data_IF_207317650330
#
_entry.id   IF_207317650330
#
_cell.length_a   1.000
_cell.length_b   1.000
_cell.length_c   1.000
_cell.angle_alpha   90.00
_cell.angle_beta   90.00
_cell.angle_gamma   90.00
#
_symmetry.space_group_name_H-M   'P 1'
#
loop_
_entity.id
_entity.type
_entity.pdbx_description
1 polymer ?
#
# COMPACT_ATOMS: atom_id res chain seq x y z
N UNK A 1 25.69 15.24 -0.60
CA UNK A 1 24.08 14.67 -1.80
C UNK A 1 23.83 13.42 -0.45
N UNK A 2 22.19 13.87 -0.45
CA UNK A 2 21.45 12.95 -0.10
C UNK A 2 21.11 11.85 -0.38
N UNK A 3 21.46 10.40 0.14
CA UNK A 3 21.99 9.27 -0.75
C UNK A 3 20.34 8.99 -0.98
N UNK A 4 20.34 8.42 -2.31
CA UNK A 4 19.26 7.76 -2.94
C UNK A 4 18.30 6.70 -2.60
N UNK A 5 18.86 5.70 -1.60
CA UNK A 5 18.34 4.89 -0.85
C UNK A 5 18.65 5.28 0.78
N UNK A 6 17.70 4.93 1.21
CA UNK A 6 17.43 4.83 2.85
C UNK A 6 16.77 3.23 3.42
N UNK A 7 17.51 2.85 4.77
CA UNK A 7 16.65 2.04 5.51
C UNK A 7 14.88 2.37 5.92
N UNK A 8 13.90 1.85 5.61
CA UNK A 8 12.57 2.34 6.43
C UNK A 8 13.05 2.87 8.43
N UNK A 9 13.59 1.76 8.68
CA UNK A 9 14.06 1.93 9.98
C UNK A 9 14.53 3.95 10.65
N UNK A 10 15.19 4.09 9.32
CA UNK A 10 16.00 5.52 9.41
C UNK A 10 15.57 6.72 8.88
N UNK A 11 13.83 6.21 7.97
CA UNK A 11 13.74 6.77 8.10
C UNK A 11 12.30 7.73 9.61
N UNK A 12 11.62 9.10 9.01
CA UNK A 12 10.82 9.62 10.42
C UNK A 12 10.23 10.47 8.79
N UNK A 13 8.99 11.24 9.87
CA UNK A 13 7.80 11.67 9.39
C UNK A 13 8.09 12.92 8.33
N UNK A 14 9.55 13.68 8.97
CA UNK A 14 10.43 14.94 8.09
C UNK A 14 10.81 14.70 6.77
N UNK A 15 10.89 13.45 6.59
CA UNK A 15 11.38 12.90 5.38
C UNK A 15 10.12 12.80 4.67
N UNK A 16 9.10 12.72 4.53
CA UNK A 16 8.55 12.34 3.86
C UNK A 16 8.50 13.16 2.22
N UNK A 17 8.75 14.65 2.46
CA UNK A 17 9.29 15.28 1.20
C UNK A 17 10.10 14.38 0.03
N UNK A 18 11.19 13.47 0.52
CA UNK A 18 11.80 13.12 -0.11
C UNK A 18 11.12 11.22 -0.47
N UNK A 19 11.01 10.93 0.49
CA UNK A 19 10.88 9.34 0.83
C UNK A 19 9.33 8.60 0.09
N UNK A 20 8.00 9.91 0.46
CA UNK A 20 6.41 9.68 0.65
C UNK A 20 5.94 9.55 1.90
N UNK A 21 4.94 9.33 1.83
CA UNK A 21 3.95 9.16 3.07
C UNK A 21 4.39 7.58 3.35
N UNK A 22 4.38 6.96 2.51
CA UNK A 22 3.96 5.31 2.93
C UNK A 22 5.25 4.81 3.63
N UNK A 23 6.59 5.10 2.77
CA UNK A 23 7.63 4.71 3.42
C UNK A 23 7.98 5.47 4.87
N UNK A 24 7.72 6.92 4.98
CA UNK A 24 8.21 7.23 6.17
C UNK A 24 6.92 7.43 7.22
N UNK A 25 5.97 6.54 7.10
CA UNK A 25 5.00 5.76 8.10
C UNK A 25 4.93 4.69 8.90
N UNK A 26 6.11 3.59 7.79
CA UNK A 26 6.78 3.01 8.34
C UNK A 26 7.94 2.76 9.38
N UNK A 27 8.89 3.77 8.71
CA UNK A 27 9.71 4.62 9.37
C UNK A 27 9.78 4.84 11.09
N UNK A 28 8.37 5.54 11.18
CA UNK A 28 7.61 5.83 12.20
C UNK A 28 6.93 4.84 13.14
N UNK A 29 6.37 4.07 12.27
CA UNK A 29 5.93 2.51 13.19
C UNK A 29 7.76 1.57 13.73
N UNK A 30 8.52 2.03 12.85
CA UNK A 30 9.35 0.83 13.54
C UNK A 30 10.02 1.88 14.50
N UNK A 31 10.11 2.82 14.54
CA UNK A 31 10.92 3.48 15.85
C UNK A 31 9.82 3.67 17.28
N UNK A 32 8.76 3.28 16.91
CA UNK A 32 7.42 2.90 18.16
C UNK A 32 7.97 1.33 18.35
N UNK A 33 8.42 0.78 17.62
CA UNK A 33 8.56 -0.48 18.05
C UNK A 33 7.49 -1.55 17.73
N UNK A 34 6.81 -1.30 17.00
CA UNK A 34 5.89 -2.08 15.93
C UNK A 34 6.69 -3.04 15.23
N UNK A 35 6.31 -4.07 15.24
CA UNK A 35 6.72 -4.91 13.60
C UNK A 35 6.55 -4.66 12.78
N UNK A 36 7.23 -4.47 11.72
CA UNK A 36 7.46 -3.96 10.00
C UNK A 36 8.59 -5.18 9.74
N UNK A 37 7.58 -5.48 8.16
CA UNK A 37 8.97 -6.32 7.90
C UNK A 37 10.13 -5.32 7.45
N UNK A 38 11.27 -5.68 7.61
CA UNK A 38 12.32 -4.84 7.29
C UNK A 38 12.58 -4.51 5.73
N UNK A 39 12.72 -3.32 5.13
CA UNK A 39 13.19 -2.66 4.18
C UNK A 39 14.01 -1.48 3.73
N UNK A 40 13.66 -0.83 2.88
CA UNK A 40 14.23 0.70 2.09
C UNK A 40 13.43 1.25 1.10
N UNK A 41 13.72 2.88 1.57
CA UNK A 41 12.77 3.27 0.29
C UNK A 41 14.15 4.27 -0.65
N UNK A 42 13.51 4.30 -2.06
CA UNK A 42 13.95 5.02 -3.22
C UNK A 42 13.48 6.53 -3.26
N UNK A 43 14.39 7.20 -2.91
CA UNK A 43 14.04 8.86 -3.12
C UNK A 43 13.24 9.79 -4.16
N UNK A 44 12.64 10.29 -3.83
CA UNK A 44 12.23 11.08 -5.02
C UNK A 44 13.29 12.02 -5.70
N UNK A 45 14.29 12.16 -5.33
CA UNK A 45 15.54 12.93 -5.63
C UNK A 45 16.13 11.61 -7.15
N UNK A 46 16.36 10.37 -6.55
CA UNK A 46 16.13 8.89 -7.71
C UNK A 46 15.25 9.07 -8.85
N UNK A 47 14.36 9.26 -8.52
CA UNK A 47 13.25 9.60 -9.81
C UNK A 47 13.74 10.85 -10.30
N UNK A 48 14.12 11.96 -10.08
CA UNK A 48 14.68 13.25 -10.85
C UNK A 48 15.83 12.88 -11.36
N UNK A 49 16.62 12.34 -10.91
CA UNK A 49 17.89 11.80 -11.67
C UNK A 49 17.71 11.16 -12.54
N UNK A 50 16.69 10.14 -12.79
CA UNK A 50 15.99 9.10 -13.85
C UNK A 50 15.86 10.34 -15.15
N UNK A 51 15.18 11.13 -14.58
CA UNK A 51 14.44 11.93 -15.78
C UNK A 51 15.24 12.50 -16.58
N UNK A 52 17.08 12.72 -15.58
CA UNK A 52 17.72 13.75 -16.69
C UNK A 52 18.52 13.04 -17.69
N UNK A 53 18.13 11.82 -17.69
CA UNK A 53 19.05 10.61 -18.39
C UNK A 53 18.55 10.92 -20.08
N UNK A 54 19.21 11.31 -21.15
CA UNK A 54 18.85 11.23 -22.42
C UNK A 54 17.39 11.98 -22.53
N UNK A 55 17.67 13.07 -21.90
CA UNK A 55 16.67 14.16 -21.66
C UNK A 55 14.85 13.23 -21.68
N UNK A 56 14.91 12.68 -20.93
CA UNK A 56 14.03 12.00 -20.64
C UNK A 56 12.64 13.03 -20.04
N UNK A 57 12.73 14.03 -19.40
CA UNK A 57 11.99 14.66 -18.43
C UNK A 57 11.80 15.60 -19.77
N UNK A 58 11.83 16.16 -20.82
CA UNK A 58 11.91 17.18 -21.90
C UNK A 58 10.72 16.01 -22.50
N UNK A 59 11.13 15.06 -23.30
CA UNK A 59 10.37 13.40 -23.62
C UNK A 59 9.48 14.01 -23.40
N UNK A 60 9.19 13.55 -21.91
CA UNK A 60 7.54 13.63 -21.34
C UNK A 60 6.93 14.63 -21.21
N UNK A 61 7.36 15.93 -21.10
CA UNK A 61 7.01 17.45 -21.58
C UNK A 61 6.60 17.40 -22.72
N UNK A 62 7.26 17.15 -23.56
CA UNK A 62 6.36 17.35 -24.80
C UNK A 62 5.80 16.33 -25.43
N UNK A 63 5.36 15.29 -24.79
CA UNK A 63 4.95 14.16 -24.84
C UNK A 63 3.41 14.87 -24.01
N UNK A 64 3.17 15.88 -23.20
CA UNK A 64 2.46 16.24 -22.20
C UNK A 64 1.83 17.55 -22.70
N UNK A 65 2.73 18.41 -23.63
CA UNK A 65 2.21 19.42 -24.03
C UNK A 65 0.92 19.41 -25.32
N UNK A 66 0.06 20.41 -24.95
CA UNK A 66 -1.15 20.61 -25.64
C UNK A 66 -1.90 19.60 -25.61
N UNK A 67 -1.58 18.87 -24.57
CA UNK A 67 -2.71 17.62 -24.40
C UNK A 67 -4.02 17.91 -23.70
N UNK A 68 -5.17 17.52 -24.34
CA UNK A 68 -6.55 17.83 -23.84
C UNK A 68 -6.71 17.22 -23.03
N UNK A 69 -7.26 16.98 -22.12
CA UNK A 69 -7.63 16.21 -20.82
C UNK A 69 -8.99 15.45 -20.53
N UNK A 70 -9.65 16.12 -21.88
CA UNK A 70 -10.89 15.90 -22.59
C UNK A 70 -10.89 14.82 -23.40
N UNK A 71 -9.89 14.73 -23.88
CA UNK A 71 -9.83 13.36 -25.12
C UNK A 71 -8.89 12.05 -24.77
N UNK A 72 -9.98 11.37 -24.33
CA UNK A 72 -9.38 9.70 -23.62
C UNK A 72 -8.35 9.63 -24.78
N UNK A 73 -8.23 9.58 -25.85
CA UNK A 73 -7.50 8.71 -27.21
C UNK A 73 -6.23 9.25 -26.99
N UNK A 74 -6.33 10.74 -26.92
CA UNK A 74 -5.10 11.73 -26.94
C UNK A 74 -3.90 11.42 -25.54
N UNK A 75 -4.76 11.30 -24.28
CA UNK A 75 -4.17 11.12 -22.50
C UNK A 75 -4.03 9.43 -22.72
N UNK A 76 -4.71 8.53 -23.32
CA UNK A 76 -3.81 7.10 -23.67
C UNK A 76 -2.92 6.94 -24.53
N UNK A 77 -2.77 7.61 -25.56
CA UNK A 77 -1.48 7.63 -26.80
C UNK A 77 -0.12 8.29 -25.89
N UNK A 78 -0.50 9.66 -25.33
CA UNK A 78 0.14 10.15 -24.47
C UNK A 78 0.95 9.18 -23.18
N UNK A 79 -0.11 8.32 -22.52
CA UNK A 79 0.72 7.66 -21.04
C UNK A 79 1.71 6.10 -22.09
N UNK A 80 1.16 6.10 -22.78
CA UNK A 80 2.05 4.64 -23.93
C UNK A 80 3.25 5.06 -24.22
N UNK A 81 3.39 6.40 -24.61
CA UNK A 81 4.67 6.88 -25.24
C UNK A 81 5.66 7.35 -24.09
N UNK A 82 5.08 8.01 -23.36
CA UNK A 82 5.94 7.71 -22.19
C UNK A 82 6.43 6.62 -21.60
N UNK A 83 5.45 5.82 -21.42
CA UNK A 83 5.75 4.73 -20.96
C UNK A 83 6.44 3.68 -21.49
N UNK A 84 6.82 3.50 -22.72
CA UNK A 84 7.87 2.62 -23.69
C UNK A 84 9.01 3.93 -23.68
N UNK A 85 9.16 5.41 -23.80
CA UNK A 85 9.86 6.10 -23.29
C UNK A 85 10.86 5.64 -21.84
N UNK A 86 10.34 5.77 -20.94
CA UNK A 86 11.05 5.02 -19.50
C UNK A 86 11.16 4.07 -19.64
N UNK A 87 10.41 2.81 -20.16
CA UNK A 87 11.06 1.90 -20.27
C UNK A 87 12.72 1.59 -20.97
N UNK A 88 12.50 2.52 -22.25
CA UNK A 88 13.43 2.07 -23.32
C UNK A 88 14.92 2.66 -22.54
N UNK A 89 14.70 3.58 -21.23
CA UNK A 89 15.59 5.05 -20.81
C UNK A 89 16.50 3.65 -19.76
N UNK A 90 17.67 3.89 -19.69
CA UNK A 90 18.48 3.22 -19.02
C UNK A 90 18.92 4.12 -17.35
N UNK A 91 18.12 2.80 -16.39
CA UNK A 91 19.28 3.42 -14.72
C UNK A 91 20.39 3.93 -14.82
N UNK A 92 21.07 5.08 -14.28
CA UNK A 92 21.69 5.85 -13.86
C UNK A 92 22.75 4.58 -13.02
N UNK A 93 23.93 4.31 -13.51
CA UNK A 93 24.76 3.76 -13.14
C UNK A 93 25.00 3.43 -10.98
N UNK A 94 25.00 5.03 -10.61
CA UNK A 94 25.36 5.11 -9.49
C UNK A 94 23.71 4.71 -9.03
N UNK A 95 22.60 4.98 -9.23
CA UNK A 95 21.65 4.76 -8.59
C UNK A 95 21.14 3.03 -8.18
N UNK A 96 21.82 2.62 -9.92
CA UNK A 96 21.54 1.04 -9.98
C UNK A 96 22.12 0.28 -9.07
N UNK A 97 24.01 0.59 -8.18
CA UNK A 97 24.43 0.09 -7.17
C UNK A 97 24.21 0.72 -5.86
N UNK A 98 23.01 1.87 -5.78
CA UNK A 98 22.64 1.77 -4.41
C UNK A 98 21.39 0.65 -3.92
N UNK A 99 20.71 0.86 -4.90
CA UNK A 99 19.71 -0.20 -4.83
C UNK A 99 19.76 -1.61 -4.53
N UNK A 100 20.73 -1.81 -5.52
CA UNK A 100 21.35 -3.33 -5.46
C UNK A 100 22.08 -3.70 -4.46
N UNK A 101 22.94 -2.96 -3.93
CA UNK A 101 23.34 -2.81 -2.14
C UNK A 101 22.39 -3.10 -1.19
N UNK A 102 21.38 -2.26 -1.34
CA UNK A 102 20.41 -2.47 -0.40
C UNK A 102 19.58 -2.95 -0.72
N UNK A 103 19.13 -4.24 -1.45
CA UNK A 103 18.33 -5.45 -1.90
C UNK A 103 19.07 -6.73 -1.54
N UNK A 104 20.49 -6.06 -1.99
CA UNK A 104 21.37 -7.67 -1.07
C UNK A 104 21.16 -7.71 0.09
N UNK A 105 21.45 -6.46 1.12
CA UNK A 105 21.52 -6.64 2.53
C UNK A 105 20.56 -6.48 3.06
N UNK A 106 19.33 -6.74 2.00
CA UNK A 106 17.74 -7.04 2.72
C UNK A 106 17.94 -8.87 2.23
N UNK A 107 18.46 -9.28 1.54
CA UNK A 107 18.44 -10.61 1.16
C UNK A 107 19.31 -11.48 2.39
N UNK A 108 20.52 -10.97 2.73
CA UNK A 108 21.03 -11.16 3.96
C UNK A 108 20.36 -11.12 4.58
N UNK A 109 19.96 -9.93 5.70
CA UNK A 109 19.00 -9.72 6.61
C UNK A 109 18.20 -11.35 6.59
N UNK A 110 17.06 -11.96 5.40
CA UNK A 110 16.37 -12.57 5.18
C UNK A 110 17.20 -14.14 5.06
N UNK A 111 18.07 -14.25 4.90
CA UNK A 111 19.15 -15.57 4.60
C UNK A 111 18.97 -15.96 3.46
N UNK A 112 18.26 -14.78 2.28
CA UNK A 112 18.14 -15.52 1.23
C UNK A 112 19.02 -14.57 0.28
N UNK A 113 19.73 -15.66 -1.48
CA UNK A 113 20.62 -14.46 -2.08
C UNK A 113 19.08 -13.73 -2.83
N UNK A 114 17.70 -14.08 -3.23
CA UNK A 114 16.81 -13.57 -3.78
C UNK A 114 15.96 -13.07 -2.80
N UNK A 115 15.96 -12.38 -1.88
CA UNK A 115 14.64 -11.96 -1.19
C UNK A 115 13.68 -11.53 -2.16
N UNK A 116 12.30 -12.23 -2.03
CA UNK A 116 10.76 -11.84 -1.97
C UNK A 116 10.53 -10.31 -1.44
N UNK A 117 10.12 -9.29 -2.38
CA UNK A 117 10.29 -8.08 -1.89
C UNK A 117 8.40 -7.92 -2.44
N UNK A 118 7.65 -7.00 -1.45
CA UNK A 118 6.75 -5.71 -2.21
C UNK A 118 7.49 -4.46 -2.53
N UNK A 119 7.43 -4.00 -3.99
CA UNK A 119 7.71 -3.11 -4.45
C UNK A 119 6.14 -1.94 -4.15
N UNK A 120 6.39 -0.74 -3.79
CA UNK A 120 4.96 0.44 -3.70
C UNK A 120 5.70 1.65 -3.82
N UNK A 121 4.41 1.96 -4.62
CA UNK A 121 4.73 3.30 -4.53
C UNK A 121 4.18 4.63 -3.55
N UNK A 122 5.16 5.46 -3.36
CA UNK A 122 4.95 6.40 -1.92
C UNK A 122 5.28 7.50 -2.16
N UNK A 123 4.22 8.18 -3.08
CA UNK A 123 3.99 9.75 -3.26
C UNK A 123 4.06 10.67 -2.45
N UNK A 124 4.27 12.16 -2.78
CA UNK A 124 3.92 13.37 -1.74
C UNK A 124 2.94 13.10 -1.81
N UNK A 125 2.82 13.43 -0.61
CA UNK A 125 1.19 13.71 0.22
C UNK A 125 0.01 12.91 0.33
N UNK A 126 0.37 11.96 -0.18
CA UNK A 126 -0.45 10.66 -0.41
C UNK A 126 -1.67 10.66 0.86
N UNK A 127 -0.93 10.80 1.66
CA UNK A 127 -1.79 10.56 3.07
C UNK A 127 -1.94 11.50 3.39
N UNK A 128 -2.16 12.90 3.25
CA UNK A 128 -3.06 13.80 3.22
C UNK A 128 -4.43 14.24 2.74
N UNK A 129 -5.23 14.65 3.97
CA UNK A 129 -6.85 14.75 3.79
C UNK A 129 -7.10 15.56 2.33
N UNK A 130 -6.15 16.01 1.50
CA UNK A 130 -6.37 16.97 0.18
C UNK A 130 -6.00 15.84 -0.78
N UNK A 131 -5.32 14.59 -0.35
CA UNK A 131 -4.67 13.91 -1.55
C UNK A 131 -5.96 12.78 -2.20
N UNK A 132 -6.85 13.26 -2.75
CA UNK A 132 -7.39 11.85 -3.36
C UNK A 132 -6.74 10.89 -4.84
N UNK A 133 -5.22 10.88 -4.60
CA UNK A 133 -4.52 10.28 -5.12
C UNK A 133 -4.75 8.14 -5.20
N UNK A 134 -5.71 8.20 -4.06
CA UNK A 134 -5.95 6.77 -3.34
C UNK A 134 -6.49 6.11 -5.27
N UNK A 135 -6.26 4.87 -4.95
CA UNK A 135 -6.61 4.00 -6.33
C UNK A 135 -5.42 4.42 -7.02
N UNK A 136 -4.48 5.17 -7.48
CA UNK A 136 -3.93 5.43 -8.59
C UNK A 136 -2.22 4.46 -8.35
N UNK A 137 -2.37 3.86 -7.11
CA UNK A 137 -0.82 3.11 -7.10
C UNK A 137 -0.89 1.77 -7.23
N UNK A 138 0.63 1.67 -7.78
CA UNK A 138 0.53 0.27 -8.57
C UNK A 138 1.18 -0.35 -6.87
N UNK A 139 1.30 -1.46 -6.75
CA UNK A 139 1.92 -2.17 -5.86
C UNK A 139 2.30 -3.88 -6.57
N UNK A 140 3.30 -3.98 -6.50
CA UNK A 140 4.27 -5.21 -6.93
C UNK A 140 4.46 -6.26 -5.96
N UNK A 141 4.09 -7.25 -5.90
CA UNK A 141 4.07 -8.06 -4.78
C UNK A 141 5.16 -9.44 -5.28
N UNK A 142 6.00 -10.34 -4.52
CA UNK A 142 6.85 -11.16 -4.63
C UNK A 142 7.60 -10.76 -6.01
N UNK A 143 8.34 -10.30 -6.13
CA UNK A 143 9.03 -9.38 -6.60
C UNK A 143 10.64 -10.15 -6.21
N UNK A 144 11.42 -10.87 -7.22
CA UNK A 144 12.75 -11.17 -6.56
C UNK A 144 14.09 -11.08 -7.50
N UNK A 145 14.57 -11.13 -7.27
CA UNK A 145 15.83 -10.30 -8.43
C UNK A 145 16.23 -9.11 -8.25
N UNK A 146 17.45 -8.67 -8.53
CA UNK A 146 17.48 -7.24 -8.43
C UNK A 146 16.83 -6.52 -9.91
N UNK A 147 17.15 -7.43 -11.07
CA UNK A 147 16.61 -7.02 -12.47
C UNK A 147 14.68 -6.57 -12.12
N UNK A 148 14.26 -7.58 -11.46
CA UNK A 148 12.55 -7.59 -11.64
C UNK A 148 12.44 -6.41 -10.56
N UNK A 149 13.17 -6.32 -8.85
CA UNK A 149 13.08 -5.06 -8.30
C UNK A 149 12.99 -3.56 -8.83
N UNK A 150 13.95 -3.41 -10.11
CA UNK A 150 14.12 -2.39 -10.99
C UNK A 150 12.99 -1.87 -11.79
N UNK A 151 12.88 -3.30 -12.75
CA UNK A 151 11.35 -3.26 -13.65
C UNK A 151 9.88 -2.86 -12.63
N UNK A 152 9.88 -3.23 -11.59
CA UNK A 152 8.82 -2.91 -10.72
C UNK A 152 9.19 -1.55 -10.38
N UNK A 153 10.48 -0.85 -9.58
CA UNK A 153 10.42 0.77 -9.65
C UNK A 153 10.10 1.56 -9.98
N UNK A 154 10.78 0.98 -11.98
CA UNK A 154 10.00 1.81 -12.64
C UNK A 154 9.05 1.93 -13.01
N UNK A 155 7.88 0.92 -13.14
CA UNK A 155 6.48 0.36 -12.91
C UNK A 155 5.94 0.94 -12.01
N UNK A 156 6.21 1.67 -10.98
CA UNK A 156 5.78 2.64 -9.71
C UNK A 156 5.90 3.93 -10.08
N UNK A 157 7.18 4.53 -10.76
CA UNK A 157 7.63 5.99 -11.69
C UNK A 157 6.43 5.93 -13.01
N UNK A 158 6.45 4.53 -14.02
CA UNK A 158 5.55 4.70 -14.77
C UNK A 158 4.05 5.31 -14.46
N UNK A 159 3.38 4.57 -13.47
CA UNK A 159 2.20 4.86 -12.96
C UNK A 159 1.97 6.54 -12.71
N UNK A 160 2.93 7.17 -12.21
CA UNK A 160 2.61 8.95 -12.33
C UNK A 160 1.94 9.05 -13.93
N UNK A 161 2.27 8.34 -14.73
CA UNK A 161 1.65 8.81 -16.32
C UNK A 161 0.67 8.30 -17.11
N UNK A 162 0.17 7.42 -15.69
CA UNK A 162 -1.33 6.04 -16.52
C UNK A 162 -2.19 7.47 -16.60
N UNK A 163 -3.20 7.27 -17.85
CA UNK A 163 -4.53 7.76 -18.49
C UNK A 163 -5.35 8.53 -17.00
N UNK A 164 -5.68 7.87 -16.09
CA UNK A 164 -6.29 9.17 -14.85
C UNK A 164 -5.07 9.80 -13.83
N UNK A 165 -3.72 9.66 -13.66
CA UNK A 165 -3.10 10.35 -13.51
C UNK A 165 -2.85 11.67 -13.89
N UNK A 166 -2.52 11.66 -15.66
CA UNK A 166 -2.49 12.38 -16.19
C UNK A 166 -4.10 13.86 -15.95
N UNK A 167 -5.07 13.07 -16.37
CA UNK A 167 -6.15 13.43 -16.37
C UNK A 167 -6.28 14.15 -14.30
N UNK A 168 -5.84 13.71 -13.74
CA UNK A 168 -6.14 14.24 -12.94
C UNK A 168 -5.43 15.13 -12.20
N UNK A 169 -4.34 15.37 -12.93
CA UNK A 169 -3.35 16.53 -12.61
C UNK A 169 -3.51 17.49 -13.28
N UNK A 170 -4.18 17.68 -14.97
CA UNK A 170 -4.87 18.55 -15.78
C UNK A 170 -6.12 18.96 -14.96
N UNK A 171 -6.42 18.59 -14.30
CA UNK A 171 -7.84 19.10 -13.49
C UNK A 171 -7.51 19.76 -12.37
N UNK A 172 -7.11 18.88 -11.73
CA UNK A 172 -6.33 19.44 -10.02
C UNK A 172 -5.51 20.28 -9.61
N UNK A 173 -4.28 20.01 -10.69
CA UNK A 173 -2.96 20.74 -10.04
C UNK A 173 -3.00 22.08 -10.57
N UNK A 174 -2.63 22.81 -9.46
CA UNK A 174 -3.14 24.18 -9.76
C UNK A 174 -1.35 24.55 -9.83
N UNK A 175 -0.58 23.75 -9.94
CA UNK A 175 1.10 23.85 -10.11
C UNK A 175 1.97 24.00 -10.57
N UNK A 176 2.75 24.17 -11.34
CA UNK A 176 4.21 23.66 -12.14
C UNK A 176 5.11 22.60 -11.62
N UNK A 177 4.64 21.93 -10.44
CA UNK A 177 5.15 21.02 -9.25
C UNK A 177 5.51 19.94 -10.28
N UNK A 178 6.55 19.45 -11.07
CA UNK A 178 6.82 18.15 -11.23
C UNK A 178 6.42 16.83 -10.47
N UNK A 179 5.83 16.04 -11.04
CA UNK A 179 5.43 14.82 -10.57
C UNK A 179 6.93 14.43 -9.54
N UNK A 180 6.71 13.66 -8.37
CA UNK A 180 7.52 13.56 -7.74
C UNK A 180 7.16 11.82 -6.90
N UNK A 181 7.84 10.60 -7.01
CA UNK A 181 7.33 9.45 -5.90
C UNK A 181 8.81 9.11 -5.86
N UNK A 182 8.72 8.86 -4.32
CA UNK A 182 9.44 7.90 -3.67
C UNK A 182 8.84 6.50 -4.35
N UNK A 183 9.51 5.31 -3.77
CA UNK A 183 9.65 3.96 -3.93
C UNK A 183 9.44 3.01 -2.70
N UNK A 184 8.99 2.28 -2.04
CA UNK A 184 9.13 1.71 -1.22
C UNK A 184 9.68 0.05 -1.23
N UNK A 185 10.30 -0.29 -0.91
CA UNK A 185 10.81 -2.17 -1.40
C UNK A 185 11.06 -2.83 0.27
N UNK A 186 10.44 -3.37 0.07
CA UNK A 186 9.77 -4.30 1.48
C UNK A 186 9.80 -5.79 1.49
N UNK A 187 10.81 -6.75 2.44
CA UNK A 187 10.40 -7.84 2.69
C UNK A 187 8.77 -8.43 2.27
N UNK A 188 8.91 -9.40 1.28
CA UNK A 188 7.26 -9.88 1.08
C UNK A 188 6.91 -10.63 2.59
N UNK A 189 5.71 -10.66 3.37
CA UNK A 189 5.56 -11.49 4.39
C UNK A 189 4.48 -12.68 3.44
N UNK A 190 4.85 -13.88 3.66
CA UNK A 190 3.65 -14.87 3.35
C UNK A 190 2.86 -15.19 4.34
N UNK A 191 2.23 -14.62 4.00
CA UNK A 191 0.77 -14.20 4.79
C UNK A 191 -0.38 -15.51 5.14
N UNK A 192 -0.51 -15.85 6.00
CA UNK A 192 -1.51 -16.82 6.44
C UNK A 192 -3.11 -15.93 6.82
N UNK A 193 -2.43 -14.88 7.36
CA UNK A 193 -3.72 -14.36 7.44
C UNK A 193 -3.55 -12.91 6.90
N UNK A 194 -4.42 -12.03 6.53
CA UNK A 194 -4.16 -10.84 6.51
C UNK A 194 -5.70 -9.81 6.14
N UNK A 195 -5.48 -8.53 6.43
CA UNK A 195 -6.57 -7.81 6.09
C UNK A 195 -6.19 -6.17 6.53
N UNK A 196 -7.35 -5.55 6.91
CA UNK A 196 -7.26 -3.71 7.27
C UNK A 196 -8.19 -3.71 8.74
N UNK A 197 -7.20 -3.11 9.50
CA UNK A 197 -7.39 -2.82 11.06
C UNK A 197 -7.86 -0.77 11.22
N UNK A 198 -9.22 -0.62 11.38
CA UNK A 198 -9.17 0.92 11.77
C UNK A 198 -9.27 1.27 13.11
N UNK A 199 -8.63 2.23 13.49
CA UNK A 199 -8.41 2.66 14.83
C UNK A 199 -9.93 3.66 15.14
N UNK A 200 -10.64 2.98 14.86
CA UNK A 200 -12.56 3.93 15.18
C UNK A 200 -13.35 2.75 14.14
N UNK A 201 -14.44 3.06 14.45
CA UNK A 201 -15.85 2.89 13.72
C UNK A 201 -15.56 3.23 11.96
N UNK A 202 -15.16 2.74 11.38
CA UNK A 202 -15.90 2.94 9.66
C UNK A 202 -17.07 3.80 9.51
N UNK A 203 -18.05 2.77 10.26
CA UNK A 203 -19.34 3.27 10.17
C UNK A 203 -20.20 4.58 10.58
N UNK A 204 -19.42 4.74 12.02
CA UNK A 204 -20.00 5.52 13.12
C UNK A 204 -18.84 6.51 13.94
N UNK A 205 -17.76 6.50 12.93
CA UNK A 205 -16.37 6.88 13.70
C UNK A 205 -16.52 6.99 14.90
N UNK A 206 -16.86 5.72 15.79
CA UNK A 206 -16.77 5.40 17.27
C UNK A 206 -15.39 5.36 18.08
N UNK A 207 -14.77 6.25 18.54
CA UNK A 207 -13.16 6.01 18.99
C UNK A 207 -12.46 4.99 19.88
N UNK A 208 -13.66 4.48 20.55
CA UNK A 208 -13.72 3.28 21.58
C UNK A 208 -13.57 2.12 20.97
N UNK A 209 -13.67 1.80 19.27
CA UNK A 209 -13.97 0.09 18.91
C UNK A 209 -12.51 0.71 17.97
N UNK A 210 -12.20 -0.83 17.99
CA UNK A 210 -11.15 -1.10 16.68
C UNK A 210 -12.19 -2.34 15.88
N UNK A 211 -12.23 -1.75 14.59
CA UNK A 211 -12.57 -2.36 13.39
C UNK A 211 -11.91 -3.06 12.48
N UNK A 212 -11.53 -4.98 12.59
CA UNK A 212 -10.77 -5.37 11.94
C UNK A 212 -11.59 -6.18 10.89
N UNK A 213 -10.65 -5.91 9.43
CA UNK A 213 -11.54 -7.13 8.65
C UNK A 213 -10.43 -7.86 8.03
N UNK A 214 -10.67 -9.46 8.51
CA UNK A 214 -9.67 -10.43 8.32
C UNK A 214 -10.11 -10.97 6.75
N UNK A 215 -9.30 -12.01 6.09
CA UNK A 215 -9.37 -12.71 5.06
C UNK A 215 -7.60 -13.90 5.41
N UNK A 216 -7.92 -14.42 4.58
CA UNK A 216 -6.67 -15.68 4.12
C UNK A 216 -5.94 -15.71 3.11
N UNK A 217 -4.69 -15.50 3.05
CA UNK A 217 -3.89 -15.23 2.69
C UNK A 217 -3.52 -13.96 2.58
N UNK A 218 -2.92 -13.30 1.31
CA UNK A 218 -2.56 -11.91 1.18
C UNK A 218 -3.64 -11.10 1.20
N UNK A 219 -3.08 -10.09 1.68
CA UNK A 219 -4.64 -8.87 1.79
C UNK A 219 -5.58 -8.39 0.47
N UNK A 220 -4.51 -8.84 -0.75
CA UNK A 220 -4.99 -8.65 -2.18
C UNK A 220 -6.44 -8.77 -2.17
N UNK A 221 -7.23 -9.86 -1.25
CA UNK A 221 -8.77 -10.31 -2.04
C UNK A 221 -9.64 -9.14 -1.24
N UNK A 222 -8.96 -9.28 -0.12
CA UNK A 222 -9.90 -7.98 1.04
C UNK A 222 -9.95 -6.25 0.19
N UNK A 223 -8.47 -6.09 -0.03
CA UNK A 223 -8.15 -4.10 -0.15
C UNK A 223 -8.86 -4.95 -1.91
N UNK A 224 -9.01 -5.40 -2.62
CA UNK A 224 -10.03 -5.80 -3.87
C UNK A 224 -11.51 -5.95 -3.52
N UNK A 225 -12.13 -5.93 -2.58
CA UNK A 225 -13.70 -6.73 -2.80
C UNK A 225 -13.61 -7.64 -3.25
N UNK A 226 -12.92 -8.62 -3.89
CA UNK A 226 -13.65 -9.97 -4.06
C UNK A 226 -13.43 -10.99 -3.22
N UNK A 227 -13.70 -10.56 -2.21
CA UNK A 227 -13.99 -11.51 -1.18
C UNK A 227 -14.33 -10.78 0.13
N UNK A 228 -15.50 -11.68 0.60
CA UNK A 228 -16.61 -11.27 2.13
C UNK A 228 -15.65 -11.55 3.05
N UNK A 229 -14.53 -10.37 3.33
CA UNK A 229 -14.06 -10.64 4.76
C UNK A 229 -14.72 -11.20 6.40
N UNK A 230 -14.33 -11.80 6.92
CA UNK A 230 -14.39 -11.84 8.58
C UNK A 230 -14.46 -10.48 8.80
N UNK A 231 -15.31 -9.89 9.64
CA UNK A 231 -15.57 -8.54 10.27
C UNK A 231 -15.76 -8.96 11.93
N UNK A 232 -14.78 -7.61 12.88
CA UNK A 232 -14.58 -8.13 14.04
C UNK A 232 -14.60 -6.74 14.20
N UNK A 233 -15.67 -6.77 15.60
CA UNK A 233 -15.77 -5.28 16.23
C UNK A 233 -15.01 -5.23 17.80
N UNK A 234 -14.19 -4.53 17.93
CA UNK A 234 -13.29 -5.17 19.49
C UNK A 234 -13.34 -4.00 20.47
N UNK A 235 -14.36 -4.15 21.76
CA UNK A 235 -13.85 -2.27 22.38
C UNK A 235 -12.32 -2.46 22.80
N UNK A 236 -11.89 -1.09 22.83
CA UNK A 236 -10.44 -0.79 23.07
C UNK A 236 -11.01 -0.62 24.68
N UNK A 237 -11.53 -0.62 25.07
CA UNK A 237 -11.78 -0.36 27.10
C UNK A 237 -12.15 -1.57 27.41
N UNK A 238 -12.52 -2.57 27.28
CA UNK A 238 -12.69 -3.61 27.92
C UNK A 238 -12.02 -4.64 26.85
N UNK A 239 -11.67 -4.95 25.80
CA UNK A 239 -11.32 -5.96 24.82
C UNK A 239 -12.12 -6.88 24.07
N UNK A 240 -13.28 -6.86 24.72
CA UNK A 240 -14.18 -7.59 24.38
C UNK A 240 -14.75 -7.41 23.06
N UNK A 241 -15.43 -8.78 22.17
CA UNK A 241 -15.62 -8.53 20.73
C UNK A 241 -16.85 -8.39 21.37
N UNK A 242 -17.57 -6.90 20.15
CA UNK A 242 -18.44 -6.59 20.36
C UNK A 242 -19.56 -6.90 19.21
N UNK A 243 -19.12 -7.35 18.62
CA UNK A 243 -19.69 -7.77 17.28
C UNK A 243 -18.66 -8.79 16.25
N UNK A 244 -19.22 -9.97 15.42
CA UNK A 244 -17.99 -10.72 14.95
C UNK A 244 -19.35 -11.13 13.76
N UNK A 245 -18.70 -11.20 12.49
CA UNK A 245 -19.67 -11.50 11.11
C UNK A 245 -18.30 -12.26 10.14
N UNK A 246 -18.65 -14.08 10.28
CA UNK A 246 -17.93 -14.83 9.05
C UNK A 246 -18.16 -14.24 7.87
N UNK A 247 -17.57 -13.69 6.76
CA UNK A 247 -17.59 -13.54 5.82
C UNK A 247 -17.11 -14.84 4.94
N UNK A 248 -17.26 -14.96 3.69
CA UNK A 248 -17.32 -16.03 2.53
C UNK A 248 -16.09 -15.73 1.90
N UNK A 249 -14.77 -16.23 2.25
CA UNK A 249 -13.46 -16.30 2.06
C UNK A 249 -13.19 -16.75 1.19
N UNK A 250 -14.40 -17.11 -0.07
CA UNK A 250 -14.33 -18.07 -1.02
C UNK A 250 -12.52 -17.86 -2.45
N UNK A 251 -11.69 -17.11 -1.91
CA UNK A 251 -10.62 -16.65 -2.57
C UNK A 251 -9.66 -16.53 -1.72
N UNK A 252 -8.01 -16.90 -1.89
CA UNK A 252 -7.53 -16.29 -1.19
C UNK A 252 -6.10 -16.02 -2.21
N UNK A 253 -5.50 -14.44 -1.96
CA UNK A 253 -3.95 -14.78 -2.66
C UNK A 253 -2.63 -15.32 -2.71
N UNK A 254 -2.17 -15.91 -3.20
CA UNK A 254 -1.10 -16.47 -2.60
C UNK A 254 0.19 -16.44 -4.02
N UNK A 255 1.44 -16.77 -3.10
CA UNK A 255 2.22 -17.46 -4.31
C UNK A 255 2.29 -18.62 -4.71
N UNK A 256 3.18 -18.76 -6.34
CA UNK A 256 3.36 -20.09 -6.65
C UNK A 256 4.43 -20.45 -6.39
N UNK A 257 5.02 -21.15 -5.94
CA UNK A 257 6.34 -21.81 -6.26
C UNK A 257 6.92 -21.27 -7.59
N UNK A 258 7.88 -20.85 -8.20
CA UNK A 258 8.54 -20.68 -9.50
C UNK A 258 7.27 -19.74 -10.59
N UNK A 259 6.62 -19.16 -9.91
CA UNK A 259 6.30 -18.25 -10.81
C UNK A 259 6.20 -16.64 -10.14
N UNK A 260 6.73 -15.71 -11.00
CA UNK A 260 6.78 -13.99 -10.25
C UNK A 260 5.40 -13.92 -9.66
N UNK A 261 5.20 -13.17 -8.69
CA UNK A 261 4.31 -12.37 -8.33
C UNK A 261 3.16 -13.39 -7.41
N UNK A 262 2.03 -13.00 -7.53
CA UNK A 262 1.18 -13.79 -6.67
C UNK A 262 -0.31 -13.63 -7.78
N UNK A 263 -1.15 -14.88 -7.52
CA UNK A 263 -2.18 -15.30 -8.30
C UNK A 263 -3.51 -15.99 -7.40
N UNK A 264 -4.14 -15.27 -7.52
CA UNK A 264 -6.11 -15.76 -6.80
C UNK A 264 -5.86 -17.42 -6.70
N UNK A 265 -6.29 -17.91 -5.85
CA UNK A 265 -6.64 -19.61 -5.65
C UNK A 265 -7.89 -19.76 -4.37
N UNK A 266 -8.47 -20.50 -4.94
CA UNK A 266 -9.77 -20.92 -4.26
C UNK A 266 -9.36 -21.61 -2.68
N UNK A 267 -10.15 -20.93 -2.46
CA UNK A 267 -9.93 -20.98 -0.71
C UNK A 267 -10.54 -22.29 -0.12
N UNK A 268 -9.46 -23.67 0.31
CA UNK A 268 -9.97 -24.37 0.76
C UNK A 268 -11.34 -24.96 1.51
N UNK A 269 -12.60 -25.37 0.94
CA UNK A 269 -13.56 -25.46 1.48
C UNK A 269 -14.00 -25.70 2.87
N UNK A 270 -12.89 -26.29 4.13
CA UNK A 270 -13.10 -26.33 5.67
C UNK A 270 -12.71 -25.15 6.05
N UNK A 271 -11.86 -23.80 5.30
CA UNK A 271 -11.60 -22.87 5.74
C UNK A 271 -12.45 -21.69 4.98
N UNK A 272 -13.18 -21.77 4.43
CA UNK A 272 -13.94 -20.78 4.18
C UNK A 272 -14.87 -20.41 4.54
N UNK A 273 -15.83 -20.81 5.70
CA UNK A 273 -16.01 -20.15 6.56
C UNK A 273 -16.02 -20.31 8.00
N UNK A 274 -14.85 -20.57 8.26
CA UNK A 274 -14.45 -20.38 9.75
C UNK A 274 -14.04 -19.45 9.80
N UNK A 275 -13.56 -19.07 11.38
CA UNK A 275 -13.04 -17.60 12.01
C UNK A 275 -11.54 -17.55 11.03
N UNK A 276 -10.87 -16.51 10.64
CA UNK A 276 -9.30 -16.58 10.15
C UNK A 276 -8.41 -16.07 11.46
N UNK A 277 -8.87 -15.74 12.12
CA UNK A 277 -8.76 -14.95 13.53
C UNK A 277 -9.19 -15.69 14.54
N UNK A 278 -8.62 -16.13 15.66
CA UNK A 278 -8.85 -16.89 17.18
C UNK A 278 -8.69 -15.00 18.21
N UNK A 279 -9.03 -15.53 19.36
CA UNK A 279 -9.13 -14.28 20.50
C UNK A 279 -7.68 -13.69 20.76
N UNK A 280 -6.38 -14.76 20.69
CA UNK A 280 -5.40 -14.46 21.06
C UNK A 280 -4.69 -13.13 19.67
N UNK A 281 -4.75 -14.03 18.13
CA UNK A 281 -4.36 -12.39 17.17
C UNK A 281 -5.30 -11.78 17.15
N UNK A 282 -6.70 -11.33 17.81
CA UNK A 282 -7.36 -10.30 17.94
C UNK A 282 -6.77 -9.55 18.98
N UNK A 283 -6.37 -10.15 20.22
CA UNK A 283 -6.18 -9.54 21.62
C UNK A 283 -4.84 -8.69 20.81
N UNK A 284 -3.57 -9.21 19.97
CA UNK A 284 -2.54 -8.72 19.58
C UNK A 284 -3.07 -7.88 18.59
N UNK A 285 -3.81 -7.89 17.77
CA UNK A 285 -4.22 -6.65 16.85
C UNK A 285 -4.63 -5.12 17.35
N UNK A 286 -5.55 -5.54 18.64
CA UNK A 286 -6.13 -4.33 19.43
C UNK A 286 -4.88 -3.64 20.39
N UNK A 287 -3.91 -4.30 20.56
CA UNK A 287 -2.46 -3.81 21.45
C UNK A 287 -1.65 -2.95 20.54
N UNK A 288 -1.57 -3.64 19.08
CA UNK A 288 -1.43 -2.79 18.00
C UNK A 288 -1.65 -1.89 17.75
N UNK A 289 -3.00 -1.64 17.21
CA UNK A 289 -3.49 -0.47 16.74
C UNK A 289 -3.93 0.52 18.27
N UNK A 290 -4.02 0.01 19.67
CA UNK A 290 -3.86 1.23 20.74
C UNK A 290 -2.30 1.85 20.25
N UNK A 291 -1.37 1.20 20.34
CA UNK A 291 0.14 1.50 20.14
C UNK A 291 0.52 2.12 19.19
N UNK A 292 -0.08 1.87 18.02
CA UNK A 292 -0.03 2.98 16.90
C UNK A 292 -0.88 4.06 16.78
N UNK A 293 -2.32 3.89 17.07
CA UNK A 293 -3.24 5.61 17.43
C UNK A 293 -2.36 6.09 18.94
N UNK A 294 -1.56 5.82 19.74
CA UNK A 294 -1.18 6.49 20.77
C UNK A 294 -0.01 7.48 20.09
N UNK A 295 1.30 6.46 19.09
CA UNK A 295 2.31 7.14 18.47
C UNK A 295 1.90 8.52 17.53
N UNK A 296 1.10 8.00 16.91
CA UNK A 296 0.32 9.25 15.63
C UNK A 296 -0.52 10.33 15.85
N UNK A 297 -1.25 9.93 17.83
CA UNK A 297 -1.95 10.74 18.12
C UNK A 297 -3.37 11.11 16.80
N UNK A 298 -3.62 10.08 16.37
CA UNK A 298 -4.67 10.22 15.16
C UNK A 298 -5.34 8.63 15.08
N UNK A 299 -6.65 8.86 14.80
CA UNK A 299 -7.11 7.80 14.09
C UNK A 299 -6.57 6.93 13.05
N UNK A 300 -6.05 5.51 12.95
CA UNK A 300 -5.62 5.07 11.82
C UNK A 300 -5.88 3.88 11.50
N UNK A 301 -5.78 4.17 9.47
CA UNK A 301 -6.34 2.85 8.76
C UNK A 301 -5.14 1.86 9.03
N UNK A 302 -4.97 1.12 9.13
CA UNK A 302 -3.60 -0.04 8.82
C UNK A 302 -4.00 -1.36 8.51
N UNK A 303 -2.99 -1.71 7.82
CA UNK A 303 -3.06 -2.94 7.10
C UNK A 303 -1.55 -4.00 7.88
N UNK A 304 -2.12 -4.83 8.05
CA UNK A 304 -1.30 -6.11 8.63
C UNK A 304 -1.38 -7.31 8.38
N UNK A 305 -0.67 -8.40 8.14
CA UNK A 305 -0.42 -9.46 8.17
C UNK A 305 -0.04 -10.38 9.65
N UNK A 306 -0.08 -11.49 9.50
CA UNK A 306 0.38 -13.04 9.95
C UNK A 306 0.97 -14.01 9.12
N UNK A 307 2.43 -14.01 9.40
CA UNK A 307 3.05 -14.81 8.26
C UNK A 307 2.61 -16.00 8.90
N UNK A 308 2.80 -16.99 7.76
CA UNK A 308 2.81 -18.75 7.83
C UNK A 308 3.46 -18.74 9.04
N UNK A 309 5.16 -18.67 9.23
CA UNK A 309 6.51 -18.63 9.66
C UNK A 309 6.28 -18.26 11.04
N UNK A 310 6.76 -18.58 12.01
CA UNK A 310 6.86 -17.76 13.09
C UNK A 310 6.04 -18.25 13.88
N UNK A 311 6.25 -17.55 15.25
CA UNK A 311 5.15 -17.64 16.35
C UNK A 311 4.56 -16.26 16.73
N UNK A 312 3.52 -16.32 16.79
CA UNK A 312 2.35 -14.91 17.72
C UNK A 312 3.09 -14.74 19.25
N UNK A 313 3.59 -13.55 18.69
CA UNK A 313 2.76 -12.31 18.26
C UNK A 313 4.28 -11.59 17.50
N UNK A 314 5.66 -12.60 17.24
CA UNK A 314 6.44 -11.76 16.40
C UNK A 314 6.46 -12.25 15.22
N UNK A 315 5.33 -13.00 14.29
CA UNK A 315 4.84 -12.98 13.05
C UNK A 315 3.99 -12.28 12.64
N UNK A 316 2.74 -11.51 13.38
CA UNK A 316 2.56 -10.15 13.22
C UNK A 316 3.33 -9.39 13.16
N UNK A 317 2.70 -8.62 11.56
CA UNK A 317 3.69 -7.45 10.75
C UNK A 317 2.36 -6.12 10.78
N UNK A 318 3.03 -5.21 10.73
CA UNK A 318 2.29 -3.85 9.84
C UNK A 318 2.78 -3.30 8.78
N UNK A 319 1.77 -3.89 7.70
CA UNK A 319 2.50 -3.72 6.33
C UNK A 319 2.04 -1.97 5.99
N UNK A 320 1.39 -1.03 6.35
CA UNK A 320 1.18 0.34 6.60
C UNK A 320 -0.12 0.58 7.56
N UNK A 321 0.47 2.00 7.79
CA UNK A 321 -0.54 2.74 8.28
C UNK A 321 -0.57 4.56 7.83
N UNK A 322 -1.99 4.80 8.17
CA UNK A 322 -2.06 6.20 7.73
C UNK A 322 -3.82 6.82 8.47
N UNK A 323 -3.59 7.86 8.38
CA UNK A 323 -4.56 8.68 9.01
C UNK A 323 -6.04 8.70 8.21
N UNK A 324 -7.01 8.29 9.10
CA UNK A 324 -8.35 8.17 8.66
C UNK A 324 -8.80 9.62 8.15
N UNK A 325 -9.07 10.03 6.96
CA UNK A 325 -9.34 11.06 5.97
C UNK A 325 -10.89 11.24 6.40
N UNK A 326 -11.92 9.87 6.24
CA UNK A 326 -13.36 9.88 6.20
C UNK A 326 -13.83 9.52 7.33
N UNK A 327 -14.51 10.15 8.32
CA UNK A 327 -15.51 10.36 9.65
C UNK A 327 -16.85 10.13 9.00
N UNK A 328 -18.13 9.65 8.96
CA UNK A 328 -19.16 10.36 8.75
C UNK A 328 -19.37 11.62 9.81
N UNK A 329 -19.66 12.63 9.52
CA UNK A 329 -20.05 13.72 10.69
C UNK A 329 -21.27 13.35 10.87
N UNK A 330 -21.52 13.72 11.97
CA UNK A 330 -22.67 12.66 12.93
C UNK A 330 -23.50 14.42 12.46
N UNK A 331 -24.79 13.75 11.67
CA UNK A 331 -25.59 14.83 10.93
C UNK A 331 -26.02 14.56 9.64
N UNK A 332 -26.01 13.52 8.90
CA UNK A 332 -26.33 12.86 7.69
C UNK A 332 -27.24 11.64 8.03
N UNK A 333 -28.69 11.63 8.19
CA UNK A 333 -29.49 11.21 7.91
C UNK A 333 -29.65 9.99 6.58
N UNK A 334 -28.75 9.03 7.01
CA UNK A 334 -28.20 8.04 5.88
C UNK A 334 -29.08 6.88 6.75
N UNK A 335 -30.32 6.60 5.33
CA UNK A 335 -31.23 5.49 5.47
C UNK A 335 -30.26 4.37 6.05
N UNK A 336 -30.47 3.66 7.10
CA UNK A 336 -30.31 2.47 7.38
C UNK A 336 -30.41 1.37 6.00
N UNK A 337 -29.48 1.16 5.72
CA UNK A 337 -28.97 0.48 4.70
C UNK A 337 -28.85 -0.86 5.52
N UNK A 338 -29.50 -2.18 5.98
CA UNK A 338 -28.99 -3.10 6.55
C UNK A 338 -28.38 -4.17 5.78
N UNK A 339 -27.84 -4.00 4.99
CA UNK A 339 -26.69 -5.00 4.28
C UNK A 339 -25.86 -4.38 4.43
N UNK A 340 -24.48 -5.87 4.75
CA UNK A 340 -22.70 -5.68 5.35
C UNK A 340 -22.19 -4.69 4.10
N UNK A 341 -22.96 -4.10 3.26
CA UNK A 341 -22.10 -3.51 2.00
C UNK A 341 -22.15 -2.06 2.18
N UNK A 342 -21.91 -1.97 3.58
CA UNK A 342 -21.53 0.04 3.57
C UNK A 342 -20.35 -0.19 4.06
N UNK A 343 -19.74 -0.75 5.03
CA UNK A 343 -18.29 -0.75 5.62
C UNK A 343 -17.70 -1.13 4.33
N UNK A 344 -17.68 -1.80 3.75
CA UNK A 344 -17.03 -2.62 2.55
C UNK A 344 -17.05 -1.48 1.37
N UNK A 345 -18.01 -0.87 0.94
CA UNK A 345 -17.98 0.46 -0.19
C UNK A 345 -16.83 1.75 0.68
N UNK A 346 -17.03 1.76 1.88
CA UNK A 346 -16.12 2.81 2.69
C UNK A 346 -14.19 2.36 2.56
N UNK A 347 -14.74 1.19 2.59
CA UNK A 347 -12.96 0.49 2.36
C UNK A 347 -12.40 0.37 1.14
N UNK A 348 -13.66 0.20 0.31
CA UNK A 348 -13.30 -0.10 -1.34
C UNK A 348 -13.10 1.47 -1.93
N UNK A 349 -14.04 2.52 -1.51
CA UNK A 349 -13.61 3.68 -1.27
C UNK A 349 -12.17 4.52 -1.34
N UNK A 350 -11.91 4.16 -0.07
CA UNK A 350 -10.65 4.29 0.52
C UNK A 350 -8.80 3.61 -0.13
N UNK A 351 -9.62 2.96 -0.85
CA UNK A 351 -8.63 1.90 -1.78
C UNK A 351 -8.56 1.91 -3.40
N UNK A 352 -8.90 3.02 -3.92
CA UNK A 352 -9.57 3.30 -4.99
C UNK A 352 -9.89 2.10 -6.14
N UNK A 353 -9.98 1.20 -5.49
CA UNK A 353 -10.09 -0.30 -6.75
C UNK A 353 -11.36 -0.18 -7.37
N UNK A 354 -11.38 0.32 -8.64
CA UNK A 354 -12.85 -0.11 -9.83
C UNK A 354 -12.94 -1.47 -9.96
N UNK A 355 -13.69 -1.92 -9.71
CA UNK A 355 -14.49 -3.09 -10.54
C UNK A 355 -14.44 -3.64 -11.27
N UNK A 356 -13.27 -4.48 -11.90
CA UNK A 356 -13.07 -5.04 -13.28
C UNK A 356 -14.81 -5.49 -14.05
N UNK A 357 -15.02 -4.62 -14.67
CA UNK A 357 -16.22 -4.73 -15.61
C UNK A 357 -17.26 -3.75 -15.92
N UNK A 358 -16.87 -2.47 -15.54
CA UNK A 358 -18.06 -1.28 -16.20
C UNK A 358 -16.86 0.10 -17.27
#
# INVERSE_FOLDING_TARGET
MTPFVRELADLRAGDSELFGGKSTSLGELLSAGINVPPGFAVSTDAFTLFLTVDELGERIAAALADLDPADVGAVQRASEVIAEAMRATDIPASLRAEVSRAYGALGEQAGVDEAAVAVRSSARGEDSAAATFAGQQDSFLWVAGVDDVWDAIRACWISLYSPPAITYRAQFAAGDDAPAMGVTVQLMVDAEVSGVMFTCSPATGDPSIVSVNASWGLGLAVVGGEVTPDEFAISKVTGEILRQTIGDKAVEYVHAPGELGVRPAPTPAERRHIASLDAERLAGLLAAAKAIERHFGARQDIEWAVARSGTFPSNLYMLQSRPVTATPTAGSDAVHDRTGAGAMALVLGTFGVKRAGE
#
